data_IF_445052187893
#
_entry.id   IF_445052187893
#
_cell.length_a   1.000
_cell.length_b   1.000
_cell.length_c   1.000
_cell.angle_alpha   90.00
_cell.angle_beta   90.00
_cell.angle_gamma   90.00
#
_symmetry.space_group_name_H-M   'P 1'
#
loop_
_entity.id
_entity.type
_entity.pdbx_description
1 polymer ?
#
# COMPACT_ATOMS: atom_id res chain seq x y z
N UNK A 1 0.44 -12.87 2.53
CA UNK A 1 -0.34 -11.53 2.72
C UNK A 1 0.57 -10.35 3.66
N UNK A 2 1.31 -10.84 4.82
CA UNK A 2 1.96 -10.22 5.68
C UNK A 2 3.68 -10.40 5.72
N UNK A 3 4.15 -11.56 5.95
CA UNK A 3 4.74 -12.47 5.36
C UNK A 3 5.85 -12.51 4.04
N UNK A 4 7.34 -12.58 4.18
CA UNK A 4 8.07 -13.33 2.92
C UNK A 4 7.24 -14.17 2.14
N UNK A 5 7.22 -14.39 0.75
CA UNK A 5 7.63 -15.87 0.09
C UNK A 5 5.96 -16.62 -0.12
N UNK A 6 5.46 -15.46 -0.77
CA UNK A 6 4.22 -15.81 -1.07
C UNK A 6 3.93 -16.52 -2.27
N UNK A 7 4.63 -15.99 -3.42
CA UNK A 7 5.02 -16.78 -4.53
C UNK A 7 5.27 -18.42 -4.20
N UNK A 8 6.58 -18.42 -3.36
CA UNK A 8 6.99 -19.76 -3.26
C UNK A 8 5.78 -20.82 -2.79
N UNK A 9 5.08 -20.28 -1.80
CA UNK A 9 3.78 -20.84 -1.43
C UNK A 9 2.80 -21.48 -2.91
N UNK A 10 2.21 -20.47 -3.33
CA UNK A 10 1.71 -20.47 -5.01
C UNK A 10 2.29 -21.49 -5.18
N UNK A 11 3.19 -21.44 -5.77
CA UNK A 11 4.20 -22.24 -6.63
C UNK A 11 4.36 -23.82 -6.37
N UNK A 12 4.48 -23.80 -4.40
CA UNK A 12 4.18 -25.21 -4.24
C UNK A 12 3.23 -25.85 -4.04
N UNK A 13 1.79 -24.80 -4.42
CA UNK A 13 0.11 -25.51 -3.80
C UNK A 13 -0.03 -25.55 -5.60
N UNK A 14 0.63 -25.32 -7.05
CA UNK A 14 0.65 -25.42 -8.24
C UNK A 14 0.88 -26.45 -8.09
N UNK A 15 1.92 -27.17 -7.72
CA UNK A 15 2.63 -28.52 -7.79
C UNK A 15 1.99 -29.69 -6.79
N UNK A 16 1.49 -29.10 -5.81
CA UNK A 16 0.29 -30.00 -5.27
C UNK A 16 -0.55 -31.09 -5.62
N UNK A 17 -0.77 -32.17 -4.86
CA UNK A 17 -1.60 -32.75 -5.69
C UNK A 17 -3.29 -32.44 -4.89
N UNK A 18 -3.36 -32.50 -4.02
CA UNK A 18 -4.70 -32.13 -3.40
C UNK A 18 -4.34 -31.36 -1.62
N UNK A 19 -5.73 -30.26 -2.03
CA UNK A 19 -6.21 -29.43 -1.02
C UNK A 19 -7.20 -28.79 -1.20
N UNK A 20 -7.40 -27.66 -0.14
CA UNK A 20 -8.40 -27.04 -0.15
C UNK A 20 -7.91 -25.51 -0.09
N UNK A 21 -8.47 -24.61 -1.02
CA UNK A 21 -8.25 -22.90 -0.52
C UNK A 21 -9.76 -22.54 -0.07
N UNK A 22 -9.60 -21.87 1.67
CA UNK A 22 -10.62 -20.82 1.99
C UNK A 22 -10.12 -19.60 1.86
N UNK A 23 -10.74 -18.99 0.53
CA UNK A 23 -10.08 -17.56 0.40
C UNK A 23 -10.86 -16.96 1.30
N UNK A 24 -9.40 -15.29 1.54
CA UNK A 24 -10.24 -14.61 2.88
C UNK A 24 -9.82 -13.38 1.78
N UNK A 25 -9.77 -12.01 2.45
CA UNK A 25 -10.01 -11.03 1.70
C UNK A 25 -9.07 -10.55 1.09
N UNK A 26 -7.56 -11.00 1.30
CA UNK A 26 -6.38 -10.61 1.29
C UNK A 26 -6.00 -10.96 0.18
N UNK A 27 -6.54 -12.34 -0.27
CA UNK A 27 -6.63 -13.15 -1.88
C UNK A 27 -7.58 -12.29 -3.04
N UNK A 28 -8.86 -11.58 -2.51
CA UNK A 28 -9.65 -10.98 -3.17
C UNK A 28 -8.54 -9.51 -3.69
N UNK A 29 -7.90 -8.66 -2.65
CA UNK A 29 -7.30 -7.93 -3.22
C UNK A 29 -5.96 -8.49 -4.19
N UNK A 30 -5.49 -9.85 -3.92
CA UNK A 30 -3.96 -10.09 -4.80
C UNK A 30 -5.13 -10.52 -6.78
N UNK A 31 -5.89 -10.94 -6.05
CA UNK A 31 -7.06 -11.62 -7.68
C UNK A 31 -7.66 -10.10 -8.08
N UNK A 32 -7.71 -9.18 -7.72
CA UNK A 32 -8.08 -7.86 -8.04
C UNK A 32 -6.86 -7.31 -8.92
N UNK A 33 -5.56 -7.02 -8.35
CA UNK A 33 -4.49 -7.21 -8.91
C UNK A 33 -3.72 -7.50 -9.99
N UNK A 34 -3.87 -9.24 -10.11
CA UNK A 34 -4.13 -9.34 -11.02
C UNK A 34 -4.63 -9.57 -12.66
N UNK A 35 -6.12 -9.32 -11.92
CA UNK A 35 -7.49 -8.90 -12.97
C UNK A 35 -7.06 -7.34 -13.75
N UNK A 36 -6.00 -6.77 -12.94
CA UNK A 36 -5.72 -5.13 -13.50
C UNK A 36 -6.58 -4.00 -12.79
N UNK A 37 -7.70 -4.50 -11.49
CA UNK A 37 -7.94 -3.28 -10.53
C UNK A 37 -6.84 -2.34 -9.64
N UNK A 38 -6.57 -1.20 -10.18
CA UNK A 38 -5.33 -0.36 -10.08
C UNK A 38 -5.38 -0.42 -8.48
N UNK A 39 -6.61 0.27 -8.04
CA UNK A 39 -6.78 0.65 -6.32
C UNK A 39 -6.11 -1.04 -5.73
N UNK A 40 -6.80 -2.38 -6.32
CA UNK A 40 -6.44 -3.34 -5.63
C UNK A 40 -4.64 -3.70 -5.98
N UNK A 41 -4.34 -3.20 -6.96
CA UNK A 41 -2.66 -3.12 -7.17
C UNK A 41 -1.67 -2.17 -6.48
N UNK A 42 -2.41 -1.24 -6.31
CA UNK A 42 -1.93 -0.24 -4.97
C UNK A 42 -2.17 -0.82 -3.94
N UNK A 43 -2.84 -1.06 -3.54
CA UNK A 43 -3.00 -2.09 -2.22
C UNK A 43 -2.08 -3.05 -2.19
N UNK A 44 -1.90 -3.86 -3.06
CA UNK A 44 -0.40 -5.14 -3.04
C UNK A 44 0.21 -4.57 -2.60
N UNK A 45 0.53 -3.39 -3.30
CA UNK A 45 2.46 -2.51 -3.69
C UNK A 45 2.13 -1.98 -2.28
N UNK A 46 1.34 -1.23 -1.52
CA UNK A 46 1.05 -0.71 -0.37
C UNK A 46 1.40 -1.86 0.85
N UNK A 47 0.33 -2.72 1.13
CA UNK A 47 0.69 -3.72 1.91
C UNK A 47 2.33 -4.57 1.84
N UNK A 48 2.81 -4.66 1.00
CA UNK A 48 4.25 -5.21 0.75
C UNK A 48 5.20 -3.84 1.55
N UNK A 49 5.06 -2.98 1.02
CA UNK A 49 6.16 -1.79 1.47
C UNK A 49 5.60 -1.84 3.01
N UNK A 50 4.28 -1.84 3.41
CA UNK A 50 4.09 -1.26 5.11
C UNK A 50 4.99 -2.60 5.93
N UNK A 51 5.23 -4.14 5.17
CA UNK A 51 5.24 -5.41 5.68
C UNK A 51 6.91 -5.43 5.50
N UNK A 52 7.21 -4.40 4.61
CA UNK A 52 9.18 -4.30 3.85
C UNK A 52 9.07 -5.87 3.56
N UNK A 53 8.13 -6.33 2.88
CA UNK A 53 8.25 -7.74 1.70
C UNK A 53 7.77 -7.32 0.19
N UNK A 54 9.30 -6.73 0.38
CA UNK A 54 9.52 -6.20 -1.31
C UNK A 54 10.08 -7.69 -2.13
N UNK A 55 10.55 -8.24 -1.60
CA UNK A 55 11.25 -9.39 -2.47
C UNK A 55 9.82 -10.21 -3.09
N UNK A 56 8.88 -10.20 -2.42
CA UNK A 56 7.70 -10.82 -3.46
C UNK A 56 6.95 -10.29 -4.54
N UNK A 57 7.41 -9.07 -4.72
CA UNK A 57 6.77 -8.35 -5.63
C UNK A 57 8.10 -8.54 -6.95
N UNK A 58 9.17 -7.96 -6.62
CA UNK A 58 10.60 -8.03 -7.32
C UNK A 58 11.15 -9.53 -7.60
N UNK A 59 11.68 -10.00 -6.41
CA UNK A 59 12.20 -11.75 -7.07
C UNK A 59 10.97 -12.23 -7.49
N UNK A 60 10.01 -12.57 -6.25
CA UNK A 60 8.54 -13.45 -6.70
C UNK A 60 7.87 -13.11 -7.80
N UNK A 61 7.72 -11.84 -8.67
CA UNK A 61 6.60 -11.60 -9.23
C UNK A 61 7.53 -10.98 -10.50
N UNK A 62 8.99 -10.84 -10.21
CA UNK A 62 9.26 -9.82 -11.20
C UNK A 62 8.90 -8.37 -11.08
N UNK A 63 8.02 -7.80 -10.73
CA UNK A 63 7.88 -6.52 -11.00
C UNK A 63 8.63 -5.53 -10.62
N UNK A 64 8.91 -4.51 -11.80
CA UNK A 64 10.18 -3.00 -11.25
C UNK A 64 9.14 -2.05 -10.46
N UNK A 65 10.00 -1.78 -9.63
CA UNK A 65 9.57 -0.38 -8.13
C UNK A 65 10.23 0.62 -8.55
N UNK A 66 11.52 0.02 -9.87
CA UNK A 66 12.07 1.88 -10.31
C UNK A 66 11.20 2.71 -10.66
N UNK A 67 10.27 2.74 -11.29
CA UNK A 67 9.57 3.62 -11.11
C UNK A 67 8.38 4.57 -10.34
N UNK A 68 8.34 3.63 -9.46
CA UNK A 68 7.73 4.34 -7.95
C UNK A 68 8.80 5.05 -7.25
N UNK A 69 9.71 4.14 -7.14
CA UNK A 69 11.49 4.62 -6.52
C UNK A 69 11.59 6.17 -7.18
N UNK A 70 11.53 6.26 -8.21
CA UNK A 70 11.83 7.73 -8.71
C UNK A 70 10.70 8.61 -8.52
N UNK A 71 9.39 8.29 -8.80
CA UNK A 71 8.32 9.07 -8.21
C UNK A 71 8.24 9.63 -6.39
N UNK A 72 8.65 8.58 -6.16
CA UNK A 72 8.50 9.35 -4.61
C UNK A 72 9.61 9.92 -4.31
N UNK A 73 11.43 9.73 -4.68
CA UNK A 73 12.16 11.15 -4.59
C UNK A 73 12.03 12.08 -4.85
N UNK A 74 11.09 12.03 -6.54
CA UNK A 74 10.77 13.51 -6.64
C UNK A 74 10.08 14.24 -6.41
N UNK A 75 9.03 13.47 -5.16
CA UNK A 75 7.36 13.95 -4.63
C UNK A 75 7.73 14.23 -3.57
N UNK A 76 8.79 13.40 -2.91
CA UNK A 76 8.81 13.07 -1.02
C UNK A 76 10.11 13.69 -0.72
N UNK A 77 11.25 13.90 -1.68
CA UNK A 77 12.45 13.77 -1.31
C UNK A 77 12.95 14.64 0.03
N UNK A 78 12.26 15.53 0.28
CA UNK A 78 12.63 16.58 1.40
C UNK A 78 11.82 16.19 2.44
N UNK A 79 10.75 15.22 2.28
CA UNK A 79 9.96 14.67 3.24
C UNK A 79 10.86 13.55 4.47
N UNK A 80 10.81 13.37 5.13
CA UNK A 80 11.50 12.78 6.18
C UNK A 80 10.20 11.14 6.17
N UNK A 81 8.54 11.56 5.31
CA UNK A 81 8.02 10.43 5.83
C UNK A 81 7.80 9.33 7.02
N UNK A 82 7.86 9.93 8.85
CA UNK A 82 8.79 9.47 9.39
C UNK A 82 7.53 8.44 10.15
N UNK A 83 6.25 8.40 9.35
CA UNK A 83 5.06 7.58 9.64
C UNK A 83 4.51 6.52 8.88
N UNK A 84 5.63 6.65 8.23
CA UNK A 84 5.01 5.54 7.06
C UNK A 84 6.49 4.97 6.71
N UNK A 85 7.37 4.59 8.03
CA UNK A 85 8.10 3.45 8.36
C UNK A 85 7.90 2.07 8.56
N UNK A 86 8.19 1.29 7.73
CA UNK A 86 7.76 -0.01 7.62
C UNK A 86 7.27 -0.91 8.68
N UNK A 87 6.80 -1.95 9.17
CA UNK A 87 6.67 -2.38 10.63
C UNK A 87 7.83 -4.18 10.41
N UNK A 88 8.90 -3.91 10.70
CA UNK A 88 10.00 -4.75 10.92
C UNK A 88 9.85 -5.50 10.97
N UNK A 89 8.78 -6.17 11.42
CA UNK A 89 8.65 -7.48 12.55
C UNK A 89 8.15 -8.62 11.70
N UNK A 90 8.04 -8.53 10.23
CA UNK A 90 7.83 -9.21 9.21
C UNK A 90 8.98 -9.12 7.96
N UNK A 91 9.68 -8.54 8.46
CA UNK A 91 10.89 -7.84 7.14
C UNK A 91 11.37 -9.08 6.74
N UNK A 92 11.99 -9.27 5.45
CA UNK A 92 12.50 -10.38 5.12
C UNK A 92 14.40 -10.00 5.00
N UNK A 93 14.52 -9.09 5.65
CA UNK A 93 16.48 -8.64 6.21
C UNK A 93 16.37 -7.48 7.09
N UNK A 94 17.05 -7.24 7.33
CA UNK A 94 17.73 -5.98 8.05
C UNK A 94 18.33 -4.71 6.81
N UNK A 95 17.26 -3.68 6.90
CA UNK A 95 17.78 -2.64 5.61
C UNK A 95 18.77 -1.73 6.49
N UNK A 96 19.29 -1.53 5.64
CA UNK A 96 20.45 -0.35 5.82
C UNK A 96 19.32 1.11 5.79
N UNK A 97 19.83 1.95 6.22
CA UNK A 97 18.90 3.47 6.47
C UNK A 97 18.75 4.09 5.24
N UNK A 98 20.00 3.63 4.20
CA UNK A 98 19.22 4.43 2.76
C UNK A 98 18.25 3.69 2.00
N UNK A 99 18.21 2.28 2.31
CA UNK A 99 17.27 1.50 1.43
C UNK A 99 15.83 1.94 2.57
N UNK A 100 16.19 2.25 3.81
CA UNK A 100 14.90 1.98 4.70
C UNK A 100 13.91 3.20 4.39
N UNK A 101 14.62 4.42 4.17
CA UNK A 101 14.35 5.85 3.95
C UNK A 101 13.50 6.05 2.37
N UNK A 102 14.07 4.97 1.04
CA UNK A 102 13.15 4.92 0.10
C UNK A 102 12.35 3.94 -0.04
N UNK A 103 11.90 3.01 0.83
CA UNK A 103 10.72 2.09 1.41
C UNK A 103 10.06 3.08 2.23
N UNK A 104 10.35 4.29 2.85
CA UNK A 104 9.41 4.90 3.82
C UNK A 104 8.62 5.85 2.56
N UNK A 105 9.39 6.63 1.89
CA UNK A 105 8.98 7.33 1.02
C UNK A 105 8.00 6.85 -0.28
N UNK A 106 8.57 5.38 -0.38
CA UNK A 106 7.51 4.62 -1.55
C UNK A 106 6.05 4.43 -1.03
N UNK A 107 6.49 4.15 0.12
CA UNK A 107 5.19 3.62 1.29
C UNK A 107 4.12 4.98 1.19
N UNK A 108 4.66 6.08 1.35
CA UNK A 108 4.02 7.17 1.58
C UNK A 108 3.21 7.42 0.37
N UNK A 109 4.09 7.34 -1.11
CA UNK A 109 3.46 7.69 -2.26
C UNK A 109 2.40 6.65 -2.86
N UNK A 110 2.77 5.68 -2.42
CA UNK A 110 1.42 4.75 -2.89
C UNK A 110 0.29 4.70 -1.83
N UNK A 111 0.54 5.02 -0.56
CA UNK A 111 -0.84 5.37 -0.04
C UNK A 111 -1.38 6.49 -0.06
N UNK A 112 -1.23 7.79 -0.59
CA UNK A 112 -1.80 8.33 -1.12
C UNK A 112 -2.47 8.37 -2.37
N UNK A 113 -1.72 7.94 -3.58
CA UNK A 113 -2.40 7.06 -4.79
C UNK A 113 -3.35 6.03 -4.69
N UNK A 114 -3.24 5.22 -3.04
CA UNK A 114 -4.69 4.22 -3.28
C UNK A 114 -5.40 5.20 -2.78
N UNK A 115 -5.18 5.89 -1.63
CA UNK A 115 -6.56 6.55 -1.37
C UNK A 115 -7.22 7.31 -2.47
N UNK A 116 -6.27 7.65 -3.39
CA UNK A 116 -7.24 8.63 -4.86
C UNK A 116 -7.98 8.12 -5.53
N UNK A 117 -7.37 6.90 -5.67
CA UNK A 117 -7.87 5.51 -6.62
C UNK A 117 -9.47 4.65 -5.95
N UNK A 118 -9.33 4.62 -4.32
CA UNK A 118 -10.43 4.55 -3.63
C UNK A 118 -11.03 5.33 -3.78
N UNK A 119 -11.17 6.67 -3.66
CA UNK A 119 -12.01 7.80 -3.70
C UNK A 119 -12.85 7.95 -5.13
N UNK A 120 -12.49 7.09 -5.85
CA UNK A 120 -12.61 7.33 -7.45
C UNK A 120 -14.03 6.31 -7.57
N UNK A 121 -13.29 5.04 -6.81
CA UNK A 121 -14.64 3.76 -7.14
C UNK A 121 -15.30 4.18 -5.94
N UNK A 122 -15.45 4.71 -5.25
CA UNK A 122 -16.42 5.04 -4.43
C UNK A 122 -17.70 6.29 -4.92
N UNK A 123 -16.76 7.21 -5.28
CA UNK A 123 -17.45 8.41 -6.02
C UNK A 123 -18.07 7.47 -7.67
N UNK A 124 -17.86 6.37 -7.87
CA UNK A 124 -18.65 6.20 -9.09
C UNK A 124 -19.55 4.88 -8.96
N UNK A 125 -19.32 4.23 -7.47
CA UNK A 125 -20.35 3.26 -6.75
C UNK A 125 -20.84 3.96 -5.91
N UNK A 126 -21.78 4.66 -5.80
CA UNK A 126 -22.53 5.19 -4.72
C UNK A 126 -23.56 3.95 -4.09
N UNK A 127 -23.61 2.94 -4.44
CA UNK A 127 -24.49 2.31 -4.38
C UNK A 127 -23.95 1.45 -3.03
N UNK A 128 -22.35 1.52 -3.37
CA UNK A 128 -21.63 0.96 -2.03
C UNK A 128 -21.65 0.99 -0.69
N UNK A 129 -22.35 2.79 -0.30
CA UNK A 129 -22.60 3.04 0.85
C UNK A 129 -20.98 3.87 1.54
N UNK A 130 -20.52 3.42 0.96
CA UNK A 130 -18.84 4.08 1.19
C UNK A 130 -18.43 5.28 1.00
N UNK A 131 -19.01 6.28 1.03
CA UNK A 131 -19.16 7.66 1.21
C UNK A 131 -18.07 8.60 2.59
N UNK A 132 -17.91 7.49 3.47
CA UNK A 132 -17.47 7.74 4.78
C UNK A 132 -16.02 7.52 4.87
N UNK A 133 -15.71 6.37 3.59
CA UNK A 133 -14.12 6.32 3.69
C UNK A 133 -13.49 7.40 2.81
N UNK A 134 -13.80 8.21 2.30
CA UNK A 134 -13.65 9.18 1.16
C UNK A 134 -12.75 10.39 2.13
N UNK A 135 -11.60 10.20 2.69
CA UNK A 135 -11.09 11.34 3.98
C UNK A 135 -10.65 12.67 3.00
N UNK A 136 -9.96 12.60 2.04
CA UNK A 136 -8.82 13.17 1.62
C UNK A 136 -9.62 14.68 1.44
N UNK A 137 -10.70 14.95 1.09
CA UNK A 137 -11.24 16.23 0.77
C UNK A 137 -11.90 16.90 1.95
N UNK A 138 -11.72 16.25 3.14
CA UNK A 138 -11.54 16.61 4.51
C UNK A 138 -10.62 17.10 5.47
N UNK A 139 -9.34 17.64 4.74
CA UNK A 139 -8.66 18.03 4.92
C UNK A 139 -8.46 19.52 4.44
N UNK A 140 -8.30 20.23 5.30
CA UNK A 140 -7.71 21.52 5.61
C UNK A 140 -6.16 22.02 5.24
N UNK A 141 -5.75 21.77 4.40
CA UNK A 141 -4.57 21.84 4.29
C UNK A 141 -3.30 23.35 4.38
N UNK A 142 -3.94 24.49 4.35
CA UNK A 142 -3.65 25.57 4.87
C UNK A 142 -3.53 25.73 6.44
N UNK A 143 -4.77 24.54 7.44
CA UNK A 143 -4.51 25.07 8.29
C UNK A 143 -3.55 23.70 9.05
N UNK A 144 -3.73 22.75 8.20
CA UNK A 144 -3.19 21.72 8.85
C UNK A 144 -3.71 20.41 9.53
N UNK A 145 -5.30 20.54 9.70
CA UNK A 145 -6.33 19.85 10.26
C UNK A 145 -6.88 18.89 9.43
N UNK A 146 -7.45 17.88 9.37
CA UNK A 146 -8.42 17.06 9.62
C UNK A 146 -9.83 17.37 10.38
N UNK A 147 -10.65 17.62 9.50
CA UNK A 147 -12.20 18.02 10.12
C UNK A 147 -13.34 16.89 9.97
N UNK A 148 -13.28 16.14 11.11
CA UNK A 148 -14.15 14.54 10.82
C UNK A 148 -15.54 14.70 11.83
N UNK A 149 -16.52 14.98 11.30
CA UNK A 149 -17.72 14.78 11.99
C UNK A 149 -17.74 15.86 12.79
N UNK A 150 -17.33 17.29 13.13
CA UNK A 150 -17.39 18.77 12.98
C UNK A 150 -16.57 18.73 14.43
N UNK A 151 -15.12 17.66 14.21
CA UNK A 151 -14.13 17.59 14.83
C UNK A 151 -13.18 17.84 14.46
N UNK A 152 -11.88 18.75 14.79
CA UNK A 152 -10.48 19.01 14.72
C UNK A 152 -9.31 18.15 14.72
N UNK A 153 -8.59 17.01 13.91
CA UNK A 153 -7.64 16.66 14.20
C UNK A 153 -6.25 17.01 13.40
N UNK A 154 -5.25 17.72 14.29
CA UNK A 154 -3.97 18.16 13.89
C UNK A 154 -3.33 16.51 13.04
N UNK A 155 -2.68 17.28 11.56
CA UNK A 155 -2.34 16.33 10.89
C UNK A 155 -0.64 15.78 11.56
N UNK A 156 -0.48 14.65 11.38
CA UNK A 156 0.41 14.25 12.08
C UNK A 156 1.49 14.00 10.84
N UNK A 157 1.41 14.37 9.62
CA UNK A 157 1.97 14.41 8.89
C UNK A 157 1.27 15.83 7.31
N UNK A 158 2.55 16.39 7.03
CA UNK A 158 1.72 17.91 6.14
C UNK A 158 2.91 18.20 5.43
N UNK A 159 3.68 17.28 4.78
CA UNK A 159 4.51 17.43 3.59
C UNK A 159 3.80 16.70 2.37
#
# INVERSE_FOLDING_TARGET
DRGPGAHIIMDTLCDYHNFDIQWGNHDILWMGAASGNDACIANVIRMCMRYANLATLEDGYGINLLPLATFAMDVYGDDPCSIFVPKMNFADSEYNEKTLRLITQMHKAITIIQLKLEAEIISRRPDFEMENRKLLHLIDFKRGVFVYEGKEYPLRDTN
#
